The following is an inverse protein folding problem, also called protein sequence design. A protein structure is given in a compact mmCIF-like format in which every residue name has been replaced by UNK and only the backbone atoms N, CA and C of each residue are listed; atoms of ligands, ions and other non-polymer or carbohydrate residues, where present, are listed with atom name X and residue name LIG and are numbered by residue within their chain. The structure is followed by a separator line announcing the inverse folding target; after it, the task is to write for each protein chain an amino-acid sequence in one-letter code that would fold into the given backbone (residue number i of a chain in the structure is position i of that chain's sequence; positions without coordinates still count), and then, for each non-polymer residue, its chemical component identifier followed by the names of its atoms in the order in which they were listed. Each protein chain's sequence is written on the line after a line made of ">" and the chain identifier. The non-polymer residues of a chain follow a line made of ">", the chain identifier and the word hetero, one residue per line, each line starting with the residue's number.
data_IF_016129888270
#
_entry.id   IF_016129888270
#
_cell.length_a   1.000
_cell.length_b   1.000
_cell.length_c   1.000
_cell.angle_alpha   90.00
_cell.angle_beta   90.00
_cell.angle_gamma   90.00
#
_symmetry.space_group_name_H-M   'P 1'
#
loop_
_entity.id
_entity.type
_entity.pdbx_description
1 polymer ?
#
# COMPACT_ATOMS: atom_id res chain seq x y z
N UNK A 1 -8.24 6.42 -27.25
CA UNK A 1 -7.41 7.07 -26.95
C UNK A 1 -6.37 6.14 -26.03
N UNK A 2 -4.83 7.40 -25.88
CA UNK A 2 -3.26 6.77 -25.64
C UNK A 2 -3.31 7.57 -24.33
N UNK A 3 -3.19 6.56 -23.70
CA UNK A 3 -2.57 6.72 -21.61
C UNK A 3 -1.22 6.58 -21.83
N UNK A 4 -0.42 7.88 -21.55
CA UNK A 4 1.18 7.17 -21.07
C UNK A 4 1.52 7.41 -19.66
N UNK A 5 1.28 6.30 -19.29
CA UNK A 5 1.83 6.52 -17.59
C UNK A 5 3.91 6.46 -17.57
N UNK A 6 4.16 6.79 -16.52
CA UNK A 6 5.70 6.91 -16.47
C UNK A 6 6.17 5.77 -15.29
N UNK A 7 7.64 5.97 -15.37
CA UNK A 7 8.41 4.97 -14.73
C UNK A 7 8.55 4.63 -12.93
N UNK A 8 8.05 6.17 -12.37
CA UNK A 8 8.29 6.30 -11.08
C UNK A 8 7.97 5.82 -9.88
N UNK A 9 6.28 5.11 -9.77
CA UNK A 9 6.31 3.99 -9.09
C UNK A 9 6.79 2.61 -9.25
N UNK A 10 7.53 2.01 -10.37
CA UNK A 10 7.82 0.67 -10.75
C UNK A 10 9.44 0.86 -10.21
N UNK A 11 9.97 1.99 -10.67
CA UNK A 11 11.57 2.03 -9.95
C UNK A 11 11.84 2.22 -8.45
N UNK A 12 10.91 3.25 -7.32
CA UNK A 12 10.70 3.66 -6.43
C UNK A 12 10.59 2.06 -5.53
N UNK A 13 9.62 1.41 -6.30
CA UNK A 13 8.90 -0.01 -5.65
C UNK A 13 9.34 -0.89 -5.73
N UNK A 14 10.16 -2.15 -5.42
CA UNK A 14 10.42 -3.55 -6.30
C UNK A 14 9.39 -4.24 -5.46
N UNK A 15 8.72 -3.94 -4.33
CA UNK A 15 7.07 -4.09 -3.92
C UNK A 15 6.35 -3.26 -3.38
N UNK A 16 5.19 -2.85 -3.39
CA UNK A 16 4.39 -1.91 -2.72
C UNK A 16 3.21 -1.61 -3.53
N UNK A 17 1.85 -1.02 -2.17
CA UNK A 17 0.49 -0.77 -2.38
C UNK A 17 0.53 0.44 -4.05
N UNK A 18 1.37 1.12 -3.72
CA UNK A 18 1.35 2.28 -5.41
C UNK A 18 1.90 1.47 -6.89
N UNK A 19 2.63 1.05 -6.63
CA UNK A 19 2.54 0.30 -8.38
C UNK A 19 1.94 -1.32 -8.31
N UNK A 20 1.52 -1.45 -7.67
CA UNK A 20 0.57 -2.44 -7.38
C UNK A 20 -0.93 -2.09 -8.06
N UNK A 21 -1.00 -0.71 -7.47
CA UNK A 21 -2.40 -0.18 -8.19
C UNK A 21 -2.50 -0.10 -9.54
N UNK A 22 -1.16 0.86 -10.13
CA UNK A 22 -0.75 1.00 -11.53
C UNK A 22 -0.93 -0.07 -12.45
N UNK A 23 -0.17 -0.84 -11.88
CA UNK A 23 0.35 -2.51 -12.87
C UNK A 23 -1.55 -3.42 -12.85
N UNK A 24 -2.29 -3.37 -12.01
CA UNK A 24 -3.17 -3.58 -11.97
C UNK A 24 -4.41 -3.02 -12.50
N UNK A 25 -4.09 -1.54 -12.52
CA UNK A 25 -5.11 -0.79 -13.31
C UNK A 25 -4.50 -1.16 -15.38
N UNK A 26 -3.39 -0.08 -15.06
CA UNK A 26 -2.97 -0.90 -16.44
C UNK A 26 -3.25 -1.99 -17.46
N UNK A 27 -3.29 -3.27 -16.64
CA UNK A 27 -3.92 -4.68 -17.08
C UNK A 27 -5.25 -4.69 -16.92
N UNK A 28 -5.79 -3.99 -16.57
CA UNK A 28 -7.40 -4.19 -16.80
C UNK A 28 -7.71 -3.09 -17.56
N UNK A 29 -7.36 -2.19 -17.76
CA UNK A 29 -8.06 -0.83 -18.74
C UNK A 29 -8.86 -1.71 -19.94
N UNK A 30 -10.22 -0.87 -20.81
CA UNK A 30 -11.03 -1.58 -21.49
C UNK A 30 -9.86 -1.39 -22.67
N UNK A 31 -10.14 -2.46 -23.56
CA UNK A 31 -9.65 -2.18 -25.24
C UNK A 31 -10.10 -1.54 -25.54
N UNK A 32 -10.48 -0.08 -25.86
CA UNK A 32 -10.65 0.97 -26.44
C UNK A 32 -9.70 1.87 -25.55
N UNK A 33 -8.88 1.90 -25.08
CA UNK A 33 -7.72 2.52 -24.40
C UNK A 33 -6.73 1.73 -24.58
N UNK A 34 -5.56 2.54 -25.59
CA UNK A 34 -4.35 2.32 -25.64
C UNK A 34 -3.84 2.58 -24.37
N UNK A 35 -2.95 1.94 -23.81
CA UNK A 35 -2.01 2.45 -22.49
C UNK A 35 -0.14 1.71 -22.74
N UNK A 36 0.65 2.71 -22.43
CA UNK A 36 1.72 2.61 -22.35
C UNK A 36 3.05 2.81 -21.18
N UNK A 37 3.64 2.53 -20.79
CA UNK A 37 4.24 2.52 -19.76
C UNK A 37 5.93 2.69 -20.43
N UNK A 38 6.32 4.21 -19.55
CA UNK A 38 7.74 4.75 -20.28
C UNK A 38 8.88 4.44 -19.28
N UNK A 39 8.91 2.73 -19.35
CA UNK A 39 10.23 1.97 -18.52
C UNK A 39 11.05 1.94 -19.54
N UNK A 40 11.64 1.67 -19.04
CA UNK A 40 13.10 0.64 -19.72
C UNK A 40 13.63 -0.32 -18.54
N UNK A 41 14.32 -0.07 -17.29
CA UNK A 41 14.29 -1.08 -16.47
C UNK A 41 13.63 -1.23 -15.02
N UNK A 42 13.11 -2.19 -14.61
CA UNK A 42 12.72 -2.07 -13.12
C UNK A 42 12.97 -3.88 -12.26
N UNK A 43 13.26 -3.63 -11.67
CA UNK A 43 13.16 -4.71 -10.61
C UNK A 43 12.06 -4.61 -9.75
N UNK A 44 10.63 -4.05 -10.36
CA UNK A 44 9.10 -4.35 -9.71
C UNK A 44 8.84 -6.15 -10.02
N UNK A 45 8.51 -6.03 -8.74
CA UNK A 45 8.02 -7.58 -9.37
C UNK A 45 6.37 -7.84 -10.28
N UNK A 46 5.61 -6.70 -10.10
CA UNK A 46 4.43 -6.36 -10.83
C UNK A 46 4.83 -6.59 -12.58
N UNK A 47 5.69 -5.65 -12.84
CA UNK A 47 5.88 -5.51 -13.90
C UNK A 47 6.23 -7.11 -14.64
N UNK A 48 7.19 -7.70 -13.64
CA UNK A 48 7.72 -9.07 -14.07
C UNK A 48 6.04 -10.27 -14.26
N UNK A 49 5.79 -10.08 -13.07
CA UNK A 49 4.70 -11.06 -13.40
C UNK A 49 3.57 -10.79 -14.28
N UNK A 50 2.93 -9.73 -14.47
CA UNK A 50 2.09 -9.39 -15.10
C UNK A 50 2.66 -9.30 -16.77
N UNK A 51 4.07 -9.25 -16.95
CA UNK A 51 4.14 -8.93 -18.37
C UNK A 51 3.77 -7.38 -19.04
N UNK A 52 4.12 -6.39 -18.28
CA UNK A 52 3.62 -5.43 -18.68
C UNK A 52 4.66 -4.42 -19.85
N UNK A 53 5.38 -4.36 -19.46
CA UNK A 53 6.87 -4.31 -20.62
C UNK A 53 7.39 -5.40 -21.04
N UNK A 54 7.67 -5.28 -22.57
CA UNK A 54 8.31 -6.57 -23.21
C UNK A 54 9.93 -5.73 -23.21
N UNK A 55 10.46 -5.31 -22.16
CA UNK A 55 11.76 -5.20 -21.62
C UNK A 55 12.20 -5.38 -20.21
N UNK A 56 12.89 -6.63 -19.73
CA UNK A 56 13.54 -7.14 -18.64
C UNK A 56 14.77 -6.80 -18.31
N UNK A 57 15.34 -5.88 -18.16
CA UNK A 57 16.66 -5.55 -17.89
C UNK A 57 17.16 -5.74 -16.12
N UNK A 58 18.01 -6.48 -15.71
CA UNK A 58 18.50 -6.87 -14.57
C UNK A 58 19.43 -5.71 -14.14
N UNK A 59 19.32 -4.76 -13.56
CA UNK A 59 20.10 -3.77 -13.91
C UNK A 59 20.96 -4.43 -12.43
N UNK A 60 22.26 -4.36 -12.44
CA UNK A 60 23.51 -4.72 -11.81
C UNK A 60 22.80 -3.55 -10.49
N UNK A 61 22.33 -3.61 -9.58
CA UNK A 61 22.15 -2.96 -8.49
C UNK A 61 23.49 -3.15 -7.06
N UNK A 62 23.20 -1.89 -6.91
CA UNK A 62 24.03 -2.21 -5.43
C UNK A 62 24.02 -3.40 -4.63
N UNK A 63 21.93 -3.61 -4.65
CA UNK A 63 22.49 -4.94 -3.85
C UNK A 63 22.70 -6.37 -3.86
N UNK A 64 22.36 -6.34 -5.45
CA UNK A 64 23.85 -7.94 -5.67
C UNK A 64 24.87 -7.92 -5.95
N UNK A 65 25.23 -6.13 -6.02
CA UNK A 65 27.19 -6.39 -5.80
C UNK A 65 27.70 -6.80 -5.26
N UNK A 66 28.46 -8.19 -5.55
CA UNK A 66 29.25 -9.09 -5.07
C UNK A 66 28.54 -10.47 -3.90
N UNK A 67 27.80 -9.96 -3.50
CA UNK A 67 26.82 -10.57 -2.36
C UNK A 67 25.46 -9.47 -1.77
N UNK A 68 24.43 -10.24 -1.87
CA UNK A 68 23.18 -9.94 -1.55
C UNK A 68 23.10 -9.32 0.20
N UNK A 69 24.40 -9.51 0.71
CA UNK A 69 24.82 -8.86 2.46
C UNK A 69 25.52 -7.83 2.19
N UNK A 70 24.65 -6.97 2.89
CA UNK A 70 25.61 -5.44 3.50
C UNK A 70 26.56 -5.72 4.06
N UNK A 71 27.86 -5.55 3.55
CA UNK A 71 29.30 -5.27 4.70
C UNK A 71 29.89 -3.97 4.67
N UNK A 72 31.36 -3.24 5.13
CA UNK A 72 31.10 -2.23 5.69
C UNK A 72 31.97 -1.98 4.21
N UNK A 73 31.94 -1.13 3.48
CA UNK A 73 32.82 -0.23 2.79
C UNK A 73 32.27 -1.09 1.24
N UNK A 74 31.40 -1.79 1.28
CA UNK A 74 30.29 -2.26 -0.32
C UNK A 74 30.07 -1.20 -0.97
N UNK A 75 29.45 0.08 -0.19
CA UNK A 75 29.52 1.31 -1.08
C UNK A 75 30.38 1.63 -2.06
N UNK A 76 31.92 1.94 -1.46
CA UNK A 76 33.20 2.23 -1.62
C UNK A 76 33.37 1.57 -2.93
N UNK A 77 33.40 0.09 -2.88
CA UNK A 77 33.84 -0.71 -3.75
C UNK A 77 32.71 -0.86 -5.20
N UNK A 78 31.26 -0.65 -5.06
CA UNK A 78 30.91 -0.45 -6.02
C UNK A 78 30.97 0.92 -6.67
N UNK A 79 31.20 2.35 -6.06
CA UNK A 79 31.27 3.46 -6.85
C UNK A 79 32.44 2.95 -7.65
N UNK A 80 33.40 2.45 -7.10
CA UNK A 80 35.22 2.32 -7.76
C UNK A 80 34.99 1.35 -8.86
N UNK A 81 34.33 0.39 -8.28
CA UNK A 81 33.57 -0.27 -9.94
C UNK A 81 32.79 0.03 -10.71
N UNK A 82 31.73 0.95 -10.39
CA UNK A 82 30.98 1.90 -11.66
C UNK A 82 32.21 2.59 -12.19
N UNK A 83 32.78 3.13 -11.57
CA UNK A 83 33.95 3.85 -12.27
C UNK A 83 35.31 3.58 -13.24
N UNK A 84 35.40 2.32 -13.06
CA UNK A 84 36.51 1.14 -13.96
C UNK A 84 35.98 0.97 -14.71
N UNK A 85 34.54 0.88 -14.78
CA UNK A 85 33.76 0.08 -15.76
C UNK A 85 33.00 1.36 -16.83
N UNK A 86 33.70 2.55 -16.50
CA UNK A 86 33.66 3.79 -17.65
C UNK A 86 32.20 4.30 -17.43
N UNK A 87 30.81 3.59 -16.34
CA UNK A 87 29.77 3.95 -16.42
C UNK A 87 29.86 5.42 -15.75
N UNK A 88 29.68 6.43 -16.69
CA UNK A 88 28.93 7.91 -16.16
C UNK A 88 28.31 7.42 -14.98
N UNK A 89 27.94 8.77 -14.36
CA UNK A 89 26.80 8.72 -13.12
C UNK A 89 25.69 8.25 -14.29
N UNK A 90 25.11 7.06 -14.33
CA UNK A 90 23.67 6.73 -15.88
C UNK A 90 22.81 7.66 -15.35
N UNK A 91 22.79 8.42 -16.94
CA UNK A 91 21.49 9.79 -16.65
C UNK A 91 20.40 8.51 -16.39
N UNK A 92 19.41 8.74 -15.90
CA UNK A 92 18.64 7.68 -15.20
C UNK A 92 17.74 7.12 -16.58
N UNK A 93 18.22 6.39 -16.87
CA UNK A 93 17.65 5.65 -18.09
C UNK A 93 16.26 5.88 -18.31
N UNK A 94 15.42 5.30 -17.23
CA UNK A 94 13.98 5.42 -17.06
C UNK A 94 13.73 6.97 -16.99
N UNK A 95 13.90 8.10 -16.64
CA UNK A 95 14.02 9.42 -16.56
C UNK A 95 13.69 9.79 -18.08
N UNK A 96 15.34 9.59 -18.46
CA UNK A 96 15.70 10.07 -19.57
C UNK A 96 14.56 9.10 -20.93
N UNK A 97 14.47 8.23 -21.14
CA UNK A 97 12.82 7.36 -21.47
C UNK A 97 11.69 8.10 -21.96
N UNK A 98 11.37 8.37 -20.67
CA UNK A 98 9.96 8.93 -20.17
C UNK A 98 10.07 10.29 -20.69
N UNK A 99 11.44 11.12 -20.56
CA UNK A 99 11.67 12.38 -21.29
C UNK A 99 11.16 12.20 -23.28
N UNK A 100 11.83 11.55 -23.63
CA UNK A 100 11.87 11.24 -24.78
C UNK A 100 10.37 10.68 -25.35
N UNK A 101 9.81 9.89 -24.35
CA UNK A 101 8.05 9.57 -25.09
C UNK A 101 7.46 10.47 -24.74
N UNK A 102 7.42 11.45 -24.00
CA UNK A 102 6.68 12.88 -23.15
C UNK A 102 7.01 13.53 -24.94
N UNK A 103 8.58 14.25 -25.24
CA UNK A 103 8.53 14.80 -26.33
C UNK A 103 8.48 14.14 -27.51
N UNK A 104 8.06 12.75 -27.98
CA UNK A 104 7.06 12.53 -29.42
C UNK A 104 5.44 12.68 -29.29
N UNK A 105 5.10 13.43 -28.39
CA UNK A 105 3.71 13.33 -28.38
C UNK A 105 2.98 12.37 -28.59
N UNK A 106 2.75 11.05 -28.71
CA UNK A 106 2.25 9.72 -29.04
C UNK A 106 1.53 9.30 -27.82
N UNK A 107 0.45 10.41 -27.08
CA UNK A 107 -0.41 10.16 -26.30
C UNK A 107 -1.33 11.19 -26.00
N UNK A 108 -2.57 10.78 -25.47
CA UNK A 108 -3.59 11.92 -25.18
C UNK A 108 -3.54 12.54 -24.13
N UNK A 109 -3.35 11.37 -22.94
CA UNK A 109 -3.32 12.28 -21.43
C UNK A 109 -2.03 11.34 -21.11
N UNK A 110 -1.05 12.01 -20.28
CA UNK A 110 -0.27 11.91 -19.47
C UNK A 110 -0.80 11.48 -17.78
N UNK A 111 -0.26 10.15 -17.39
CA UNK A 111 -0.93 9.62 -16.09
C UNK A 111 0.76 9.30 -15.10
N UNK A 112 1.57 10.30 -14.68
CA UNK A 112 2.67 10.26 -13.71
C UNK A 112 1.72 9.26 -12.76
N UNK A 113 2.71 8.05 -12.46
CA UNK A 113 2.80 7.22 -11.24
C UNK A 113 2.97 7.54 -9.70
N UNK A 114 3.58 8.83 -9.85
CA UNK A 114 4.25 9.54 -8.19
C UNK A 114 4.65 10.73 -8.66
N UNK A 115 4.99 11.51 -7.95
CA UNK A 115 4.68 13.27 -7.57
C UNK A 115 6.16 13.67 -7.99
N UNK A 116 7.21 13.13 -8.55
CA UNK A 116 8.14 14.11 -9.16
C UNK A 116 7.63 14.94 -10.63
N UNK A 117 8.09 16.33 -10.77
CA UNK A 117 7.24 16.91 -11.76
C UNK A 117 8.15 17.03 -12.83
N UNK A 118 8.85 16.19 -13.34
CA UNK A 118 10.10 16.45 -14.46
C UNK A 118 9.45 16.75 -15.77
N UNK A 119 7.91 16.15 -15.60
CA UNK A 119 7.52 16.05 -16.73
C UNK A 119 6.35 17.03 -17.30
N UNK A 120 5.95 18.45 -16.66
CA UNK A 120 5.98 19.68 -17.02
C UNK A 120 6.23 20.13 -18.21
N UNK A 121 7.48 20.59 -18.05
CA UNK A 121 8.29 21.28 -19.33
C UNK A 121 7.87 20.40 -20.84
N UNK A 122 7.29 18.93 -20.97
CA UNK A 122 7.43 17.96 -21.82
C UNK A 122 5.92 17.73 -22.16
N UNK A 123 5.17 18.83 -21.74
CA UNK A 123 3.74 18.12 -21.62
C UNK A 123 3.17 18.76 -22.91
N UNK A 124 3.94 19.62 -23.15
CA UNK A 124 3.37 20.33 -24.75
C UNK A 124 1.09 20.75 -24.64
N UNK A 125 1.05 21.57 -23.71
CA UNK A 125 -0.22 21.23 -23.93
C UNK A 125 -1.42 20.58 -23.11
N UNK A 126 -0.84 18.99 -23.36
CA UNK A 126 -1.51 17.92 -23.20
C UNK A 126 -1.98 17.98 -21.43
N UNK A 127 -3.13 17.39 -21.27
CA UNK A 127 -3.44 17.24 -20.20
C UNK A 127 -2.45 16.14 -19.24
N UNK A 128 -3.11 16.14 -17.67
CA UNK A 128 -2.30 14.96 -17.11
C UNK A 128 -3.16 14.92 -15.75
N UNK A 129 -3.29 13.52 -15.60
CA UNK A 129 -4.15 13.02 -14.45
C UNK A 129 -3.45 12.31 -13.11
N UNK A 130 -3.75 12.76 -12.08
CA UNK A 130 -2.99 12.94 -10.99
C UNK A 130 -3.54 11.74 -9.69
N UNK A 131 -3.07 11.06 -9.46
CA UNK A 131 -3.66 9.76 -8.20
C UNK A 131 -2.96 10.55 -7.08
N UNK A 132 -3.48 10.94 -6.47
CA UNK A 132 -3.11 10.83 -4.73
C UNK A 132 -3.76 9.52 -3.77
N UNK A 133 -2.88 8.89 -3.15
CA UNK A 133 -3.10 7.39 -2.49
C UNK A 133 -3.46 8.01 -1.08
N UNK A 134 -2.79 9.15 -0.05
CA UNK A 134 -3.27 9.38 1.23
C UNK A 134 -2.69 11.12 1.36
N UNK A 135 -3.30 11.74 2.08
CA UNK A 135 -2.62 12.60 2.42
C UNK A 135 -2.02 12.72 3.84
N UNK A 136 -1.31 11.39 4.37
CA UNK A 136 -0.74 11.34 5.70
C UNK A 136 0.28 12.99 5.56
N UNK A 137 1.41 13.29 4.93
CA UNK A 137 2.05 13.64 5.50
C UNK A 137 1.63 15.72 5.70
N UNK A 138 0.42 15.83 5.05
CA UNK A 138 -0.41 17.00 5.73
C UNK A 138 -0.61 16.35 6.91
N UNK A 139 -2.05 15.17 6.97
CA UNK A 139 -2.55 15.23 8.46
C UNK A 139 -1.79 15.08 9.94
N UNK A 140 -0.03 14.49 8.91
CA UNK A 140 0.55 14.18 10.53
C UNK A 140 2.02 14.70 10.43
N UNK A 141 2.21 16.28 9.97
CA UNK A 141 3.15 16.90 9.90
C UNK A 141 4.38 16.58 10.75
N UNK A 142 4.24 16.07 12.21
CA UNK A 142 5.18 16.65 12.95
C UNK A 142 5.80 14.79 12.59
N UNK A 143 5.85 13.78 12.01
CA UNK A 143 6.26 12.75 11.71
C UNK A 143 7.10 13.12 10.58
N UNK A 144 6.93 14.01 10.27
CA UNK A 144 7.67 14.36 8.65
C UNK A 144 8.34 15.58 8.55
N UNK A 145 9.98 15.75 7.74
CA UNK A 145 10.41 16.90 7.59
C UNK A 145 9.33 17.75 7.16
N UNK A 146 9.37 18.99 7.44
CA UNK A 146 8.82 20.09 7.03
C UNK A 146 8.80 20.56 5.37
N UNK A 147 10.09 20.54 4.74
CA UNK A 147 10.41 19.75 3.13
C UNK A 147 10.26 18.58 2.98
N UNK A 148 9.25 17.59 3.33
CA UNK A 148 8.81 16.74 3.11
C UNK A 148 7.90 16.30 0.96
N UNK A 149 9.33 15.94 0.10
CA UNK A 149 9.04 15.80 -0.67
C UNK A 149 8.00 16.04 -1.51
N UNK A 150 7.12 15.03 -0.82
CA UNK A 150 5.64 14.48 -1.28
C UNK A 150 4.58 15.42 -0.93
N UNK A 151 4.75 15.78 0.04
CA UNK A 151 3.86 17.22 0.38
C UNK A 151 4.46 18.04 -0.18
N UNK A 152 5.42 18.34 -0.74
CA UNK A 152 4.95 19.74 -1.69
C UNK A 152 4.94 19.38 -2.91
N UNK A 153 5.35 18.43 -3.88
CA UNK A 153 4.74 18.19 -5.13
C UNK A 153 3.16 17.98 -5.24
N UNK A 154 2.68 17.09 -4.16
CA UNK A 154 1.04 17.30 -4.27
C UNK A 154 0.90 18.79 -4.47
N UNK A 155 0.85 19.53 -3.52
CA UNK A 155 0.58 20.80 -3.89
C UNK A 155 1.07 21.80 -4.91
N UNK A 156 2.20 21.06 -5.18
CA UNK A 156 2.28 22.17 -6.68
C UNK A 156 1.95 21.44 -7.90
N UNK A 157 1.80 20.28 -8.17
CA UNK A 157 0.85 19.65 -9.12
C UNK A 157 -0.75 19.50 -9.05
N UNK A 158 -1.07 19.10 -7.81
CA UNK A 158 -2.57 19.00 -7.97
C UNK A 158 -3.53 20.03 -8.59
N UNK A 159 -3.14 21.71 -8.29
CA UNK A 159 -3.86 22.31 -9.06
C UNK A 159 -3.81 22.44 -10.79
N UNK A 160 -2.50 22.26 -10.97
CA UNK A 160 -2.41 22.07 -12.37
C UNK A 160 -3.12 20.76 -13.29
N UNK A 161 -3.21 19.79 -12.38
CA UNK A 161 -3.96 17.99 -13.07
C UNK A 161 -5.07 18.86 -13.47
N UNK A 162 -5.60 18.12 -14.76
CA UNK A 162 -6.87 18.40 -15.26
C UNK A 162 -7.92 17.35 -14.40
N UNK A 163 -7.19 16.41 -14.01
CA UNK A 163 -8.00 15.80 -12.92
C UNK A 163 -7.67 14.96 -11.78
N UNK A 164 -7.96 14.61 -10.72
CA UNK A 164 -7.25 14.52 -9.55
C UNK A 164 -8.02 12.73 -9.56
N UNK A 165 -7.48 11.51 -9.14
CA UNK A 165 -8.36 10.24 -8.72
C UNK A 165 -7.51 10.32 -7.03
N UNK A 166 -8.34 10.38 -6.39
CA UNK A 166 -8.51 9.91 -4.93
C UNK A 166 -8.70 8.59 -4.33
N UNK A 167 -8.51 7.96 -3.60
CA UNK A 167 -8.84 6.01 -3.87
C UNK A 167 -9.47 6.15 -2.72
N UNK A 168 -10.32 7.02 -1.97
CA UNK A 168 -11.56 6.97 -0.88
C UNK A 168 -12.18 8.41 -0.90
N UNK A 169 -13.24 8.05 -0.63
CA UNK A 169 -14.07 9.50 -0.02
C UNK A 169 -13.12 9.81 0.58
N UNK A 170 -12.82 9.28 1.94
CA UNK A 170 -12.39 10.24 3.16
C UNK A 170 -10.74 10.83 2.45
N UNK A 171 -10.34 10.37 1.30
CA UNK A 171 -8.81 11.26 0.64
C UNK A 171 -9.09 11.94 -0.27
N UNK A 172 -10.65 11.96 -0.92
CA UNK A 172 -11.12 13.11 -1.87
C UNK A 172 -11.19 14.26 -0.93
N UNK A 173 -11.61 14.10 0.24
CA UNK A 173 -12.18 15.08 1.29
C UNK A 173 -10.88 15.61 1.68
N UNK A 174 -10.10 14.80 2.17
CA UNK A 174 -8.82 15.25 2.56
C UNK A 174 -7.43 16.46 1.74
N UNK A 175 -7.67 15.66 -0.03
CA UNK A 175 -7.52 16.81 -0.93
C UNK A 175 -8.03 18.18 -0.83
N UNK A 176 -9.55 17.86 -1.48
CA UNK A 176 -10.32 18.93 -1.50
C UNK A 176 -9.77 20.14 -0.10
N UNK A 177 -9.70 19.56 0.84
CA UNK A 177 -9.17 20.30 2.06
C UNK A 177 -7.93 20.83 2.11
N UNK A 178 -7.26 19.94 1.96
CA UNK A 178 -5.62 20.62 2.21
C UNK A 178 -4.95 21.02 1.09
N UNK A 179 -5.47 20.88 0.02
CA UNK A 179 -4.93 21.47 -1.44
C UNK A 179 -5.83 22.61 -1.83
N UNK A 180 -6.75 22.91 -1.72
CA UNK A 180 -8.02 23.64 -1.88
C UNK A 180 -8.22 23.19 -3.34
N UNK A 181 -8.26 21.98 -3.57
CA UNK A 181 -9.25 21.84 -5.29
C UNK A 181 -9.96 21.86 -5.31
N UNK A 182 -11.04 22.15 -6.32
CA UNK A 182 -12.51 22.04 -6.47
C UNK A 182 -12.56 20.55 -6.62
N UNK A 183 -13.94 20.56 -6.21
CA UNK A 183 -14.38 18.96 -5.92
C UNK A 183 -14.36 18.61 -7.30
N UNK A 184 -15.46 18.82 -8.43
CA UNK A 184 -15.51 18.69 -9.68
C UNK A 184 -14.09 17.99 -10.39
N UNK A 185 -13.09 18.50 -10.17
CA UNK A 185 -11.72 17.89 -10.46
C UNK A 185 -11.61 16.63 -9.72
N UNK A 186 -11.92 16.12 -8.40
CA UNK A 186 -11.43 14.97 -7.82
C UNK A 186 -12.53 13.89 -7.90
N UNK A 187 -12.00 12.89 -8.55
CA UNK A 187 -12.58 11.40 -8.75
C UNK A 187 -12.28 10.57 -7.99
N UNK A 188 -13.75 9.95 -7.36
CA UNK A 188 -13.01 8.49 -6.01
C UNK A 188 -12.73 7.32 -7.08
N UNK A 189 -11.45 6.78 -7.33
CA UNK A 189 -11.93 5.44 -7.90
C UNK A 189 -11.05 4.34 -6.92
N UNK A 190 -12.03 3.55 -6.24
CA UNK A 190 -11.54 2.31 -5.70
C UNK A 190 -10.21 1.39 -5.75
N UNK A 191 -9.87 0.89 -5.25
CA UNK A 191 -8.90 -0.12 -5.53
C UNK A 191 -9.57 -1.66 -5.65
N UNK A 192 -9.02 -2.41 -6.32
CA UNK A 192 -9.49 -3.94 -6.18
C UNK A 192 -8.59 -4.83 -5.34
N UNK A 193 -9.04 -5.93 -5.58
CA UNK A 193 -8.52 -6.77 -4.49
C UNK A 193 -7.54 -7.93 -5.49
N UNK A 194 -6.38 -8.49 -5.66
CA UNK A 194 -5.15 -8.99 -6.41
C UNK A 194 -5.00 -10.08 -5.33
N UNK A 195 -5.44 -10.17 -4.47
CA UNK A 195 -4.56 -11.57 -3.47
C UNK A 195 -5.80 -12.79 -4.05
N UNK A 196 -4.71 -13.73 -4.58
CA UNK A 196 -5.11 -14.68 -5.04
C UNK A 196 -5.98 -16.02 -3.58
N UNK A 197 -6.33 -16.52 -3.87
CA UNK A 197 -7.11 -17.89 -2.74
C UNK A 197 -5.74 -18.90 -3.12
N UNK A 198 -5.52 -19.50 -1.94
CA UNK A 198 -4.92 -20.86 -2.35
C UNK A 198 -5.44 -21.77 -1.49
N UNK A 199 -5.82 -23.13 -2.32
CA UNK A 199 -6.25 -24.05 -1.55
C UNK A 199 -5.03 -25.11 -0.34
N UNK A 200 -5.91 -25.42 0.33
CA UNK A 200 -4.83 -26.22 1.33
C UNK A 200 -3.38 -25.59 1.86
N UNK A 201 -3.61 -24.21 2.02
CA UNK A 201 -2.75 -23.94 2.89
C UNK A 201 -2.46 -24.34 4.61
N UNK A 202 -1.40 -24.64 4.35
CA UNK A 202 -1.24 -25.31 6.46
C UNK A 202 -0.75 -23.68 7.27
N UNK A 203 -1.32 -24.02 8.55
CA UNK A 203 -1.51 -22.96 9.88
C UNK A 203 0.60 -22.81 9.57
N UNK A 204 1.08 -21.82 9.47
CA UNK A 204 2.43 -21.64 9.63
C UNK A 204 2.76 -21.88 11.63
N UNK A 205 1.60 -22.17 12.15
CA UNK A 205 2.13 -22.24 13.34
C UNK A 205 0.96 -23.13 14.16
N UNK A 206 1.64 -23.87 15.82
CA UNK A 206 0.88 -24.92 15.89
C UNK A 206 0.10 -24.25 17.32
N UNK A 207 -0.07 -22.64 17.16
CA UNK A 207 -1.05 -22.35 18.33
C UNK A 207 -1.77 -20.79 17.71
N UNK A 208 -2.92 -19.99 18.41
CA UNK A 208 -3.30 -19.58 17.75
C UNK A 208 -3.06 -17.62 17.58
N UNK A 209 -3.00 -16.95 16.95
CA UNK A 209 -2.69 -15.88 17.00
C UNK A 209 -3.65 -15.25 16.22
N UNK A 210 -3.07 -13.64 16.44
CA UNK A 210 -3.73 -12.12 15.93
C UNK A 210 -2.77 -11.69 15.00
N UNK A 211 -3.21 -11.43 14.29
CA UNK A 211 -1.98 -11.10 12.68
C UNK A 211 -2.20 -9.38 12.52
N UNK A 212 -1.26 -8.57 12.70
CA UNK A 212 -1.27 -7.44 12.41
C UNK A 212 0.37 -7.50 11.24
N UNK A 213 -0.72 -6.47 10.23
CA UNK A 213 0.05 -6.31 8.60
C UNK A 213 0.82 -4.94 8.55
N UNK A 214 1.74 -5.10 8.57
CA UNK A 214 2.39 -3.39 7.76
C UNK A 214 3.40 -3.25 8.38
N UNK A 215 3.37 -1.58 8.09
CA UNK A 215 4.78 -0.91 9.27
C UNK A 215 4.01 -0.30 10.34
N UNK A 216 4.97 0.17 11.29
CA UNK A 216 4.82 0.17 12.86
C UNK A 216 4.76 1.64 13.14
N UNK A 217 4.87 2.50 12.24
CA UNK A 217 5.25 3.54 12.31
C UNK A 217 4.00 4.39 12.93
N UNK A 218 4.09 5.50 14.26
CA UNK A 218 3.13 6.95 14.10
C UNK A 218 1.81 6.46 14.21
N UNK A 219 1.22 6.79 13.78
CA UNK A 219 -0.26 6.98 13.40
C UNK A 219 -0.68 5.50 12.82
N UNK A 220 -0.08 4.53 12.74
CA UNK A 220 -0.26 2.92 12.54
C UNK A 220 -0.50 2.76 14.18
N UNK A 221 -0.45 3.13 15.17
CA UNK A 221 -0.72 3.11 16.60
C UNK A 221 -0.08 1.70 17.12
N UNK A 222 0.87 1.36 16.51
CA UNK A 222 1.45 -0.39 17.03
C UNK A 222 1.46 -0.02 18.36
N UNK A 223 1.94 0.82 19.03
CA UNK A 223 2.54 1.39 20.40
C UNK A 223 1.11 0.76 21.15
N UNK A 224 0.20 1.79 21.11
CA UNK A 224 -1.38 1.25 21.55
C UNK A 224 -1.70 -0.09 21.35
N UNK A 225 -1.57 -0.41 20.35
CA UNK A 225 -2.58 -1.28 20.06
C UNK A 225 -1.26 -2.72 21.47
N UNK A 226 -0.36 -2.41 21.16
CA UNK A 226 0.68 -3.42 22.08
C UNK A 226 0.14 -3.34 23.32
N UNK A 227 -0.52 -2.01 24.17
CA UNK A 227 -0.63 -1.96 25.71
C UNK A 227 -2.21 -2.32 25.47
N UNK A 228 -2.83 -2.70 24.83
CA UNK A 228 -3.88 -2.74 24.90
C UNK A 228 -4.42 -4.03 24.45
N UNK A 229 -3.73 -4.57 23.67
CA UNK A 229 -3.67 -6.45 23.67
C UNK A 229 -2.89 -7.05 24.41
N UNK A 230 -2.02 -6.71 25.13
CA UNK A 230 -1.17 -7.54 26.04
C UNK A 230 -1.88 -7.65 27.41
N UNK A 231 -3.17 -7.05 27.91
CA UNK A 231 -4.17 -7.30 28.96
C UNK A 231 -5.02 -8.94 28.49
N UNK A 232 -5.19 -8.88 27.24
CA UNK A 232 -6.00 -10.26 26.76
C UNK A 232 -5.03 -11.39 26.12
N UNK A 233 -3.78 -11.21 25.65
CA UNK A 233 -2.62 -11.87 25.70
C UNK A 233 -2.34 -12.50 27.16
N UNK A 234 -2.60 -11.91 28.29
CA UNK A 234 -2.43 -12.49 29.39
C UNK A 234 -3.52 -13.34 30.41
N UNK A 235 -4.64 -13.37 29.61
CA UNK A 235 -5.86 -13.87 30.04
C UNK A 235 -6.10 -15.01 29.32
N UNK A 236 -5.35 -15.19 28.02
CA UNK A 236 -5.59 -16.16 26.67
C UNK A 236 -4.59 -16.61 26.35
N UNK A 237 -4.15 -17.82 27.83
CA UNK A 237 -2.94 -18.55 27.27
C UNK A 237 -2.45 -19.02 26.17
N UNK A 238 -1.54 -18.71 25.43
CA UNK A 238 -1.35 -19.97 24.31
C UNK A 238 -1.79 -19.27 22.96
N UNK A 239 -2.55 -17.78 23.03
CA UNK A 239 -2.89 -16.83 21.91
C UNK A 239 -1.25 -15.60 22.04
N UNK A 240 -0.94 -15.65 20.78
CA UNK A 240 -0.33 -14.71 20.20
C UNK A 240 -0.54 -13.65 19.35
N UNK A 241 0.87 -12.54 18.73
CA UNK A 241 0.76 -11.72 17.69
C UNK A 241 1.30 -12.21 16.91
N UNK A 242 0.93 -12.33 15.95
CA UNK A 242 2.02 -12.18 14.59
C UNK A 242 1.84 -10.98 13.60
N UNK A 243 3.60 -10.34 13.59
CA UNK A 243 3.65 -8.96 13.72
C UNK A 243 4.49 -9.73 11.81
N UNK A 244 3.99 -8.71 10.47
CA UNK A 244 4.53 -9.05 9.72
C UNK A 244 5.71 -8.03 8.97
N UNK A 245 6.61 -8.09 8.62
CA UNK A 245 7.49 -6.83 7.68
C UNK A 245 8.87 -6.77 8.82
N UNK A 246 9.29 -5.43 8.94
CA UNK A 246 10.53 -4.91 9.69
C UNK A 246 10.83 -5.62 10.86
N UNK A 247 11.79 -6.30 11.52
CA UNK A 247 12.02 -6.84 12.86
C UNK A 247 11.89 -5.49 13.69
N UNK A 248 11.46 -6.08 14.86
CA UNK A 248 11.02 -4.92 16.02
C UNK A 248 12.56 -3.94 16.30
N UNK A 249 12.01 -2.89 16.79
CA UNK A 249 12.89 -1.82 17.19
C UNK A 249 13.14 -2.68 18.63
N UNK A 250 14.11 -1.51 19.14
CA UNK A 250 14.68 -1.39 20.36
C UNK A 250 14.08 -0.93 21.24
N UNK A 251 12.76 0.16 20.48
CA UNK A 251 11.76 -0.01 21.94
C UNK A 251 10.59 -0.42 21.95
N UNK A 252 10.08 -0.89 20.97
CA UNK A 252 8.90 -1.86 20.75
C UNK A 252 9.75 -3.45 21.58
N UNK A 253 10.74 -3.48 21.62
CA UNK A 253 10.94 -4.54 22.10
C UNK A 253 10.87 -4.70 24.41
N UNK A 254 11.75 -3.06 24.27
CA UNK A 254 11.43 -2.68 25.50
C UNK A 254 10.03 -2.49 25.84
N UNK A 255 9.17 -2.03 25.19
CA UNK A 255 7.66 -1.90 25.90
C UNK A 255 7.19 -3.41 25.63
N UNK A 256 7.34 -4.57 25.13
CA UNK A 256 7.13 -5.92 25.48
C UNK A 256 7.62 -6.53 26.54
N UNK A 257 9.15 -5.93 26.77
CA UNK A 257 9.05 -6.24 28.48
C UNK A 257 8.98 -5.62 29.53
N UNK A 258 8.62 -4.08 29.30
CA UNK A 258 7.83 -3.70 30.57
C UNK A 258 6.28 -4.26 31.16
N UNK A 259 5.58 -4.86 29.79
CA UNK A 259 4.50 -5.11 29.87
C UNK A 259 4.55 -6.92 29.66
N UNK A 260 5.78 -7.14 30.26
CA UNK A 260 5.70 -8.59 30.15
C UNK A 260 5.01 -9.79 29.25
N UNK A 261 5.16 -9.34 27.84
CA UNK A 261 4.61 -9.73 27.03
C UNK A 261 5.34 -10.55 25.43
N UNK A 262 6.51 -10.13 25.83
CA UNK A 262 7.36 -10.54 25.03
C UNK A 262 7.89 -11.69 24.47
N UNK A 263 7.15 -12.95 25.10
CA UNK A 263 6.83 -14.41 24.79
C UNK A 263 5.66 -14.41 23.47
N UNK A 264 4.76 -13.75 23.63
CA UNK A 264 3.48 -13.89 22.56
C UNK A 264 3.42 -12.99 20.99
N UNK A 265 4.85 -12.21 21.05
CA UNK A 265 5.06 -11.15 19.90
C UNK A 265 6.11 -11.83 19.41
N UNK A 266 5.65 -12.11 18.18
CA UNK A 266 6.51 -12.70 16.58
C UNK A 266 6.50 -12.51 15.75
N UNK A 267 7.48 -11.65 15.11
CA UNK A 267 7.54 -11.04 14.14
C UNK A 267 8.14 -12.08 12.91
N UNK A 268 7.44 -11.79 11.56
CA UNK A 268 7.60 -13.18 10.31
C UNK A 268 7.69 -11.75 8.93
N UNK A 269 8.51 -12.63 8.49
CA UNK A 269 8.22 -11.85 6.74
C UNK A 269 7.72 -12.61 5.64
N UNK A 270 6.42 -12.41 5.24
CA UNK A 270 6.11 -13.24 4.15
C UNK A 270 7.07 -12.36 2.75
N UNK A 271 7.37 -13.52 2.46
CA UNK A 271 8.23 -13.17 1.02
C UNK A 271 7.21 -13.47 -0.05
N UNK A 272 6.21 -14.18 -0.18
CA UNK A 272 5.41 -14.23 -1.03
C UNK A 272 3.72 -14.04 -0.71
N UNK A 273 2.94 -13.89 -1.63
CA UNK A 273 1.45 -13.73 -1.78
C UNK A 273 0.81 -14.95 -1.06
N UNK A 274 1.12 -16.01 -0.87
CA UNK A 274 0.91 -17.28 -0.37
C UNK A 274 1.40 -17.81 0.99
N UNK A 275 2.64 -17.16 1.44
CA UNK A 275 2.66 -16.82 2.87
C UNK A 275 2.20 -16.29 3.44
N UNK A 276 1.70 -14.75 3.06
CA UNK A 276 1.01 -13.85 3.44
C UNK A 276 -0.65 -14.19 3.56
N UNK A 277 -1.21 -14.89 2.53
CA UNK A 277 -2.76 -15.53 2.64
C UNK A 277 -2.54 -16.07 3.58
N UNK A 278 -1.44 -17.51 4.06
CA UNK A 278 -1.99 -18.46 4.61
C UNK A 278 -1.63 -17.85 6.33
N UNK A 279 -0.45 -16.84 6.61
CA UNK A 279 -0.69 -16.06 7.69
C UNK A 279 -2.35 -15.33 8.01
N UNK A 280 -3.09 -14.75 7.10
CA UNK A 280 -4.47 -14.24 7.11
C UNK A 280 -5.06 -15.46 7.15
N UNK A 281 -5.39 -16.48 6.59
CA UNK A 281 -5.92 -17.22 6.76
C UNK A 281 -6.51 -18.43 7.97
N UNK A 282 -5.19 -18.07 8.67
CA UNK A 282 -5.05 -19.19 10.10
C UNK A 282 -4.88 -18.17 11.37
N UNK A 283 -5.26 -17.17 11.07
CA UNK A 283 -5.48 -16.16 12.09
C UNK A 283 -6.78 -16.33 12.71
N UNK A 284 -6.80 -16.11 14.30
CA UNK A 284 -8.31 -15.58 15.13
C UNK A 284 -8.73 -14.60 14.52
N UNK A 285 -7.81 -13.19 14.18
CA UNK A 285 -8.26 -12.06 13.55
C UNK A 285 -7.36 -11.04 12.92
N UNK A 286 -7.00 -10.23 12.02
CA UNK A 286 -6.83 -9.47 11.86
C UNK A 286 -6.88 -7.66 11.98
N UNK A 287 -6.23 -7.40 12.49
CA UNK A 287 -6.02 -6.16 13.29
C UNK A 287 -5.39 -5.20 13.00
N UNK A 288 -5.99 -4.16 12.53
CA UNK A 288 -5.68 -2.82 11.90
C UNK A 288 -5.60 -1.23 12.74
N UNK A 289 -5.19 -1.10 14.03
CA UNK A 289 -4.79 -0.01 14.63
C UNK A 289 -4.86 1.24 14.19
N UNK A 290 -4.65 1.19 12.91
CA UNK A 290 -4.37 2.77 11.93
C UNK A 290 -5.45 4.10 11.94
N UNK A 291 -4.55 4.94 12.71
CA UNK A 291 -5.26 6.07 12.54
C UNK A 291 -5.83 6.71 11.51
N UNK A 292 -5.19 6.21 9.98
CA UNK A 292 -4.94 6.81 8.88
C UNK A 292 -4.73 5.79 7.69
N UNK A 293 -5.38 5.47 7.09
CA UNK A 293 -5.06 4.77 5.86
C UNK A 293 -5.39 6.38 4.44
N UNK A 294 -5.07 5.49 3.39
CA UNK A 294 -5.69 5.96 2.08
C UNK A 294 -6.89 4.92 2.05
N UNK A 295 -6.66 3.85 2.10
CA UNK A 295 -7.45 2.83 1.03
C UNK A 295 -7.71 1.93 2.34
N UNK A 296 -6.86 1.33 2.51
CA UNK A 296 -6.69 -0.37 3.82
C UNK A 296 -7.12 -1.63 2.27
N UNK A 297 -6.30 -1.46 1.71
CA UNK A 297 -5.66 -2.85 0.70
C UNK A 297 -6.05 -3.87 1.85
N UNK A 298 -4.78 -4.25 2.87
CA UNK A 298 -5.12 -5.32 3.83
C UNK A 298 -6.30 -5.74 4.47
N UNK A 299 -7.17 -4.51 4.72
CA UNK A 299 -8.80 -5.21 4.81
C UNK A 299 -9.43 -6.37 3.38
N UNK A 300 -8.81 -5.70 2.46
CA UNK A 300 -9.20 -6.87 1.19
C UNK A 300 -8.47 -7.79 1.14
N UNK A 301 -7.50 -8.02 1.39
CA UNK A 301 -6.63 -9.58 1.52
C UNK A 301 -7.04 -10.27 2.82
N UNK A 302 -7.28 -9.90 4.15
CA UNK A 302 -8.11 -10.33 5.06
C UNK A 302 -9.23 -10.90 4.65
N UNK A 303 -10.12 -10.19 3.98
CA UNK A 303 -11.17 -10.99 3.63
C UNK A 303 -11.07 -11.87 2.33
N UNK A 304 -10.15 -11.68 1.33
CA UNK A 304 -10.24 -12.79 0.37
C UNK A 304 -9.70 -13.76 0.87
N UNK A 305 -8.95 -14.28 2.49
CA UNK A 305 -8.40 -15.29 3.27
C UNK A 305 -9.49 -15.48 4.17
N UNK A 306 -10.56 -15.14 4.14
CA UNK A 306 -11.67 -15.52 5.20
C UNK A 306 -11.28 -15.32 6.82
N UNK A 307 -10.32 -14.18 6.79
CA UNK A 307 -9.92 -13.95 8.08
C UNK A 307 -10.58 -12.45 8.64
N UNK A 308 -11.74 -12.85 9.78
CA UNK A 308 -12.39 -11.60 10.41
C UNK A 308 -11.15 -10.68 10.84
N UNK A 309 -11.73 -9.59 10.91
CA UNK A 309 -11.37 -7.98 10.51
C UNK A 309 -11.68 -7.08 11.73
N UNK A 310 -11.03 -6.65 12.86
CA UNK A 310 -10.67 -5.90 13.87
C UNK A 310 -10.24 -4.16 12.98
N UNK A 311 -11.03 -3.35 13.30
CA UNK A 311 -10.58 -2.45 12.76
C UNK A 311 -11.13 -1.16 13.53
N UNK A 312 -9.68 -0.20 13.83
CA UNK A 312 -9.64 1.50 14.28
C UNK A 312 -10.70 2.32 13.68
N UNK A 313 -12.12 2.76 14.12
CA UNK A 313 -13.19 2.98 13.56
C UNK A 313 -12.56 5.01 13.19
N UNK A 314 -11.52 4.99 12.12
CA UNK A 314 -11.02 5.53 11.53
C UNK A 314 -10.88 6.33 10.19
N UNK A 315 -10.98 7.15 9.71
CA UNK A 315 -10.11 7.07 8.07
C UNK A 315 -11.40 6.76 6.91
N UNK A 316 -10.71 6.10 6.09
CA UNK A 316 -11.41 5.58 5.33
C UNK A 316 -12.15 3.90 5.87
N UNK A 317 -11.67 3.14 6.64
CA UNK A 317 -12.11 2.17 7.08
C UNK A 317 -13.99 1.91 6.96
N UNK A 318 -14.20 2.87 7.74
CA UNK A 318 -16.02 2.78 7.65
C UNK A 318 -16.26 2.74 6.31
N UNK A 319 -15.83 3.80 5.72
CA UNK A 319 -16.45 3.50 4.02
C UNK A 319 -16.14 2.51 3.50
N UNK A 320 -14.80 1.43 3.37
CA UNK A 320 -14.23 0.19 2.69
C UNK A 320 -15.24 -0.69 3.51
N UNK A 321 -14.45 -1.02 4.63
CA UNK A 321 -15.18 -2.23 5.20
C UNK A 321 -16.83 -2.36 6.07
N UNK A 322 -17.59 -0.83 6.08
CA UNK A 322 -18.82 -1.10 6.07
C UNK A 322 -18.99 -1.57 7.48
N UNK A 323 -20.59 -2.62 7.64
CA UNK A 323 -20.88 -3.60 8.27
C UNK A 323 -19.80 -4.73 8.34
N UNK A 324 -19.20 -5.32 7.43
CA UNK A 324 -18.12 -6.18 7.27
C UNK A 324 -16.91 -6.49 8.14
N UNK A 325 -16.74 -5.66 9.15
CA UNK A 325 -15.87 -5.43 10.18
C UNK A 325 -16.31 -5.32 11.69
N UNK A 326 -15.53 -5.45 12.49
CA UNK A 326 -15.89 -5.25 13.71
C UNK A 326 -15.02 -3.98 14.36
N UNK A 327 -15.51 -2.75 14.99
CA UNK A 327 -14.62 -1.63 15.12
C UNK A 327 -14.49 -1.44 16.32
N UNK A 328 -13.27 -1.14 16.67
CA UNK A 328 -12.74 -0.67 17.66
C UNK A 328 -12.35 1.15 17.96
N UNK A 329 -12.42 1.36 18.75
CA UNK A 329 -11.88 3.03 18.98
C UNK A 329 -10.14 3.15 19.82
N UNK A 330 -9.36 3.25 19.17
CA UNK A 330 -8.19 2.74 19.89
C UNK A 330 -7.27 4.34 21.06
N UNK A 331 -7.84 5.39 21.31
CA UNK A 331 -8.37 6.26 21.71
C UNK A 331 -9.36 6.52 22.87
N UNK A 332 -10.67 5.30 22.82
CA UNK A 332 -11.20 5.69 23.79
C UNK A 332 -11.34 4.71 24.96
N UNK A 333 -12.20 4.99 25.65
CA UNK A 333 -12.56 4.29 27.63
C UNK A 333 -13.11 3.27 27.35
N UNK A 334 -14.34 3.51 26.42
CA UNK A 334 -15.45 2.55 26.58
C UNK A 334 -15.26 1.17 24.92
N UNK A 335 -15.34 1.77 24.06
CA UNK A 335 -14.61 0.70 22.94
C UNK A 335 -13.27 0.76 22.78
N UNK A 336 -12.42 0.25 23.81
CA UNK A 336 -10.99 -0.21 23.65
C UNK A 336 -11.22 -1.79 22.96
N UNK A 337 -10.07 -1.36 22.17
CA UNK A 337 -9.45 -2.53 21.36
C UNK A 337 -9.51 -4.01 22.32
N UNK A 338 -9.15 -3.41 23.51
CA UNK A 338 -8.88 -4.77 24.33
C UNK A 338 -10.23 -5.50 24.78
N UNK A 339 -11.47 -4.65 24.82
CA UNK A 339 -12.45 -5.07 25.50
C UNK A 339 -13.45 -5.85 24.27
N UNK A 340 -13.30 -5.03 22.83
CA UNK A 340 -13.80 -5.23 21.81
C UNK A 340 -13.51 -6.83 21.14
N UNK A 341 -11.68 -7.30 21.26
CA UNK A 341 -11.22 -8.54 21.14
C UNK A 341 -11.57 -10.01 22.15
N UNK A 342 -11.99 -9.00 23.28
CA UNK A 342 -12.71 -10.02 24.47
C UNK A 342 -14.12 -10.14 23.63
N UNK A 343 -14.95 -9.72 23.30
CA UNK A 343 -15.94 -9.95 23.05
C UNK A 343 -15.72 -10.44 21.63
N UNK A 344 -14.76 -10.31 20.56
CA UNK A 344 -14.79 -11.34 19.33
C UNK A 344 -14.21 -12.79 19.58
N UNK A 345 -13.46 -12.71 20.82
CA UNK A 345 -12.60 -14.39 21.06
C UNK A 345 -13.60 -15.48 21.87
N UNK A 346 -14.69 -14.44 22.10
CA UNK A 346 -15.90 -14.86 22.84
C UNK A 346 -17.23 -15.31 22.17
N UNK A 347 -17.08 -14.90 20.33
CA UNK A 347 -18.12 -15.06 19.89
C UNK A 347 -18.23 -16.74 19.21
N UNK A 348 -19.38 -17.14 18.97
CA UNK A 348 -19.55 -18.42 18.76
C UNK A 348 -19.66 -18.64 17.35
N UNK A 349 -19.55 -19.68 16.81
CA UNK A 349 -18.75 -20.13 15.50
C UNK A 349 -19.93 -19.64 14.23
N UNK A 350 -21.84 -19.27 14.81
CA UNK A 350 -22.27 -18.99 13.36
C UNK A 350 -22.57 -17.18 13.38
N UNK A 351 -21.69 -16.83 14.74
CA UNK A 351 -21.32 -14.99 14.94
C UNK A 351 -20.43 -14.49 13.95
N UNK A 352 -19.35 -15.98 14.25
CA UNK A 352 -17.71 -15.69 13.41
C UNK A 352 -18.21 -16.14 11.93
N UNK A 353 -18.97 -17.10 11.00
CA UNK A 353 -19.55 -17.20 10.35
C UNK A 353 -20.43 -15.98 9.48
N UNK A 354 -21.30 -15.57 9.97
CA UNK A 354 -22.10 -14.37 9.74
C UNK A 354 -21.37 -13.30 9.44
N UNK A 355 -20.05 -12.66 9.85
CA UNK A 355 -18.83 -11.84 9.66
C UNK A 355 -18.23 -12.05 8.74
N UNK A 356 -17.73 -13.38 8.38
CA UNK A 356 -17.32 -13.76 7.01
C UNK A 356 -18.24 -13.58 5.90
N UNK A 357 -19.36 -13.91 6.51
CA UNK A 357 -20.05 -13.68 5.03
C UNK A 357 -20.36 -12.64 4.32
N UNK A 358 -20.80 -11.47 5.56
CA UNK A 358 -20.27 -10.21 5.32
C UNK A 358 -19.24 -9.83 4.76
N UNK A 359 -18.35 -9.98 4.97
CA UNK A 359 -17.20 -9.78 4.14
C UNK A 359 -16.99 -10.44 3.02
N UNK A 360 -16.80 -11.55 2.58
CA UNK A 360 -17.37 -12.04 1.53
C UNK A 360 -18.32 -11.13 0.39
N UNK A 361 -19.37 -10.75 0.95
CA UNK A 361 -20.18 -9.82 0.11
C UNK A 361 -19.48 -8.37 0.03
N UNK A 362 -19.29 -8.20 0.85
CA UNK A 362 -18.45 -6.99 0.52
C UNK A 362 -17.23 -6.62 0.05
N UNK A 363 -16.15 -7.76 -0.10
CA UNK A 363 -15.16 -8.34 -1.32
C UNK A 363 -15.41 -7.84 -2.36
N UNK A 364 -16.71 -8.52 -3.28
CA UNK A 364 -17.37 -8.58 -4.23
C UNK A 364 -17.86 -7.27 -5.04
N UNK A 365 -17.95 -6.28 -4.03
CA UNK A 365 -17.80 -4.56 -4.53
C UNK A 365 -16.72 -3.83 -5.10
N UNK A 366 -15.10 -5.04 -4.55
CA UNK A 366 -14.03 -4.26 -5.17
C UNK A 366 -13.62 -5.53 -6.30
N UNK A 367 -12.83 -4.65 -7.32
CA UNK A 367 -12.08 -5.60 -8.07
C UNK A 367 -11.58 -4.16 -9.49
N UNK A 368 -10.30 -4.64 -9.59
CA UNK A 368 -9.27 -3.83 -10.27
C UNK A 368 -10.52 -3.46 -11.64
N UNK A 369 -11.12 -4.62 -12.63
CA UNK A 369 -11.56 -4.92 -13.98
C UNK A 369 -12.50 -3.41 -13.42
N UNK A 370 -13.18 -3.17 -12.48
CA UNK A 370 -14.27 -1.50 -12.18
C UNK A 370 -13.49 -0.74 -11.95
N UNK A 371 -12.03 -0.64 -11.16
CA UNK A 371 -11.67 0.79 -10.95
C UNK A 371 -10.68 0.79 -12.37
N UNK A 372 -10.81 0.06 -13.25
CA UNK A 372 -10.07 0.46 -14.31
C UNK A 372 -11.09 1.17 -15.41
N UNK A 373 -12.64 0.74 -15.31
CA UNK A 373 -13.54 0.94 -16.24
C UNK A 373 -14.27 2.22 -15.56
N UNK A 374 -14.16 2.87 -14.54
CA UNK A 374 -14.41 4.09 -13.81
C UNK A 374 -13.16 4.80 -14.06
N UNK A 375 -11.82 4.25 -14.00
CA UNK A 375 -11.03 5.04 -14.69
C UNK A 375 -11.02 5.92 -16.00
N UNK A 376 -11.64 4.76 -16.61
CA UNK A 376 -11.60 4.96 -18.45
C UNK A 376 -12.54 6.04 -18.73
N UNK A 377 -13.62 6.07 -17.56
CA UNK A 377 -14.63 6.99 -18.11
C UNK A 377 -14.02 8.04 -17.52
N UNK A 378 -13.42 8.18 -16.39
CA UNK A 378 -12.69 9.42 -16.29
C UNK A 378 -11.78 10.16 -17.63
N UNK A 379 -11.16 9.75 -17.79
CA UNK A 379 -10.21 9.58 -19.00
C UNK A 379 -10.91 10.35 -19.98
N UNK A 380 -12.13 9.55 -20.56
CA UNK A 380 -13.23 9.62 -21.52
C UNK A 380 -13.91 11.12 -21.35
N UNK A 381 -13.68 11.75 -19.82
CA UNK A 381 -14.36 12.95 -19.93
C UNK A 381 -13.85 14.14 -19.74
N UNK A 382 -12.66 13.89 -19.94
CA UNK A 382 -11.07 15.42 -19.90
C UNK A 382 -10.65 15.51 -21.22
#
# INVERSE_FOLDING_TARGET
>A
MRILYDHQAFEMQSHGGVSRCFAELYKNLPKDISASISLKESENVYIKEMNLVGTHFKRDSFNNFICRRPFPGKWHLYEMYQKILGKKEDADINLTHSIKELQKGDYDIFHPTFFNDYFLPYLKGKPFVLTIHDMIPELYPHFFKTDNIQRVMKHELAPLAKAIIAVSENTKKDIIRFLNIPEEKVYVVYHGCSFLTFQGSRSPYNFPYILYVGDRFGYKNFIPFVKQVSTVLKRHEGLHVICTGKPFTKEETNIFKELEVSKYFINTWAKTDKELYSLYHHAECFIYPSDYEGFGIPILEAYQADCPVLLNRASCFPEIAKDAAIYFNINSNDDTLSVILEDFLSMNKYEKEALLSRQRTRLAEFSWKKSAEELAKIYNSI
#
